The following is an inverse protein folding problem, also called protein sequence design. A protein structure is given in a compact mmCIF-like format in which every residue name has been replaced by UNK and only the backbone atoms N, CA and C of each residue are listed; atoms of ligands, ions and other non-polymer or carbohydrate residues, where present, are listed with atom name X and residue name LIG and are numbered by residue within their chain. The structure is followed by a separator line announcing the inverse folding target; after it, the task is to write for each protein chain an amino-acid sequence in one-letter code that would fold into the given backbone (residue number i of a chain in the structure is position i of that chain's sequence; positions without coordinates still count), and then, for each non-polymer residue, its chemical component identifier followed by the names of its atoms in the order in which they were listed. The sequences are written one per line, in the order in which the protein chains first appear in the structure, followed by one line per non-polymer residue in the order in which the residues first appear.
data_IF_948776484454
#
_entry.id   IF_948776484454
#
_cell.length_a   1.000
_cell.length_b   1.000
_cell.length_c   1.000
_cell.angle_alpha   90.00
_cell.angle_beta   90.00
_cell.angle_gamma   90.00
#
_symmetry.space_group_name_H-M   'P 1'
#
loop_
_entity.id
_entity.type
_entity.pdbx_description
1 polymer ?
#
# COMPACT_ATOMS: atom_id res chain seq x y z
N UNK A 1 -11.53 16.68 -9.66
CA UNK A 1 -11.16 17.29 -10.05
C UNK A 1 -10.51 16.75 -10.23
N UNK A 2 -10.32 15.83 -10.76
CA UNK A 2 -9.52 15.64 -11.03
C UNK A 2 -8.43 14.83 -10.21
N UNK A 3 -8.46 14.94 -8.84
CA UNK A 3 -7.53 15.19 -8.10
C UNK A 3 -7.02 13.70 -7.74
N UNK A 4 -6.26 12.98 -7.67
CA UNK A 4 -6.04 11.75 -7.38
C UNK A 4 -5.20 11.27 -5.90
N UNK A 5 -6.09 10.65 -5.17
CA UNK A 5 -6.15 10.98 -4.08
C UNK A 5 -4.30 9.39 -3.64
N UNK A 6 -3.85 10.06 -2.66
CA UNK A 6 -2.35 9.27 -2.56
C UNK A 6 -2.58 7.74 -2.64
N UNK A 7 -1.59 6.63 -3.24
CA UNK A 7 -1.78 5.69 -3.05
C UNK A 7 -2.06 4.63 -1.80
N UNK A 8 -0.79 5.38 -0.60
CA UNK A 8 -0.92 4.76 -0.03
C UNK A 8 -0.95 5.82 1.50
N UNK A 9 -1.17 5.39 2.72
CA UNK A 9 -1.15 5.99 4.04
C UNK A 9 -0.47 6.76 4.48
N UNK A 10 1.05 7.14 4.26
CA UNK A 10 1.95 6.81 4.95
C UNK A 10 2.26 8.44 5.52
N UNK A 11 1.59 9.68 4.71
CA UNK A 11 1.37 10.87 5.02
C UNK A 11 1.27 11.04 6.19
N UNK A 12 -0.49 9.86 6.25
CA UNK A 12 -1.72 10.32 7.37
C UNK A 12 -0.83 9.90 8.65
N UNK A 13 -0.26 8.86 8.40
CA UNK A 13 0.24 8.25 9.93
C UNK A 13 1.74 9.40 10.09
N UNK A 14 2.49 9.69 9.47
CA UNK A 14 3.64 10.44 9.89
C UNK A 14 3.22 11.64 10.27
N UNK A 15 1.85 12.42 9.63
CA UNK A 15 1.14 13.71 10.20
C UNK A 15 0.19 13.76 12.01
N UNK A 16 0.22 12.08 11.48
CA UNK A 16 -0.57 12.24 13.47
C UNK A 16 0.94 12.35 14.15
N UNK A 17 2.08 12.28 14.05
CA UNK A 17 3.02 12.49 15.02
C UNK A 17 3.29 13.77 15.08
N UNK A 18 4.11 14.03 16.61
CA UNK A 18 4.51 15.46 17.07
C UNK A 18 5.78 15.71 16.15
N UNK A 19 5.73 17.32 16.07
CA UNK A 19 7.12 17.90 15.03
C UNK A 19 8.40 17.01 15.55
N UNK A 20 8.74 16.79 16.48
CA UNK A 20 9.85 16.06 17.04
C UNK A 20 9.72 14.76 16.44
N UNK A 21 8.82 14.04 16.48
CA UNK A 21 8.79 12.56 16.39
C UNK A 21 8.88 12.42 15.01
N UNK A 22 7.71 13.23 14.19
CA UNK A 22 8.03 13.29 12.76
C UNK A 22 9.50 13.49 11.89
N UNK A 23 9.88 14.30 12.55
CA UNK A 23 11.36 14.65 12.01
C UNK A 23 12.46 13.35 12.02
N UNK A 24 12.26 13.15 13.27
CA UNK A 24 12.81 11.77 13.58
C UNK A 24 12.64 10.23 12.60
N UNK A 25 11.18 10.22 12.43
CA UNK A 25 10.62 9.35 11.72
C UNK A 25 11.09 9.30 10.06
N UNK A 26 10.88 10.47 9.56
CA UNK A 26 11.72 10.81 8.24
C UNK A 26 13.13 10.53 7.98
N UNK A 27 13.96 10.48 9.02
CA UNK A 27 15.23 10.09 8.90
C UNK A 27 15.55 9.00 9.22
N UNK A 28 14.71 7.73 9.94
CA UNK A 28 15.02 6.75 10.16
C UNK A 28 14.32 5.72 9.47
N UNK A 29 13.01 6.34 8.73
CA UNK A 29 12.19 4.99 7.95
C UNK A 29 13.05 4.83 7.00
N UNK A 30 13.55 5.73 6.09
CA UNK A 30 14.48 5.84 4.76
C UNK A 30 15.99 4.24 5.48
N UNK A 31 16.54 4.59 6.05
CA UNK A 31 17.31 3.85 6.65
C UNK A 31 16.44 2.02 7.12
N UNK A 32 15.51 2.28 7.39
CA UNK A 32 15.02 1.11 7.83
C UNK A 32 14.96 0.09 6.31
N UNK A 33 14.30 0.73 5.31
CA UNK A 33 13.55 0.23 4.14
C UNK A 33 15.57 0.16 3.54
N UNK A 34 16.33 0.60 3.72
CA UNK A 34 16.99 0.64 2.69
C UNK A 34 16.90 1.37 1.65
N UNK A 35 16.39 2.34 1.97
CA UNK A 35 16.28 3.48 0.43
C UNK A 35 16.72 5.06 0.81
N UNK A 36 17.05 5.46 -0.28
CA UNK A 36 17.77 6.75 0.30
C UNK A 36 16.30 7.96 0.62
N UNK A 37 16.96 9.29 1.47
CA UNK A 37 15.48 9.92 1.02
C UNK A 37 14.35 10.42 0.36
N UNK A 38 15.52 10.51 -0.90
CA UNK A 38 14.49 10.79 -2.11
C UNK A 38 13.43 10.37 -2.90
N UNK A 39 13.70 8.63 -2.82
CA UNK A 39 13.54 7.84 -3.20
C UNK A 39 11.89 7.56 -1.77
N UNK A 40 12.53 7.66 -0.74
CA UNK A 40 11.58 7.46 0.66
C UNK A 40 10.06 8.72 0.21
N UNK A 41 10.84 9.73 -0.26
CA UNK A 41 10.01 10.91 -0.32
C UNK A 41 8.80 10.95 -1.40
N UNK A 42 9.21 10.38 -3.04
CA UNK A 42 8.91 9.56 -3.87
C UNK A 42 7.56 8.49 -3.43
N UNK A 43 7.96 7.94 -2.25
CA UNK A 43 6.86 7.02 -2.17
C UNK A 43 5.83 7.59 -1.20
N UNK A 44 6.07 8.13 -0.82
CA UNK A 44 4.99 9.43 0.26
C UNK A 44 4.12 9.79 -0.87
N UNK A 45 4.71 9.89 -1.72
CA UNK A 45 3.51 11.54 -3.04
C UNK A 45 3.07 10.20 -3.86
N UNK A 46 3.28 8.67 -3.79
CA UNK A 46 2.73 7.98 -5.18
C UNK A 46 1.10 7.97 -5.21
N UNK A 47 0.77 8.29 -6.30
CA UNK A 47 -0.46 9.13 -6.62
C UNK A 47 -1.62 7.31 -6.59
N UNK A 48 -2.96 7.12 -6.67
CA UNK A 48 -3.41 5.81 -7.24
C UNK A 48 -3.49 6.03 -9.00
N UNK A 49 -3.16 5.22 -9.80
CA UNK A 49 -3.25 5.14 -10.92
C UNK A 49 -1.79 5.31 -11.52
N UNK A 50 -0.82 5.76 -10.61
CA UNK A 50 1.01 6.14 -11.08
C UNK A 50 1.27 4.74 -11.54
N UNK A 51 2.29 4.74 -12.56
CA UNK A 51 2.97 3.48 -13.04
C UNK A 51 3.93 3.08 -11.75
N UNK A 52 4.69 3.62 -10.73
CA UNK A 52 5.50 3.70 -10.30
C UNK A 52 4.82 3.40 -8.86
N UNK A 53 5.69 2.33 -8.10
CA UNK A 53 4.96 1.37 -6.75
C UNK A 53 6.32 1.44 -5.71
N UNK A 54 5.34 1.31 -4.76
CA UNK A 54 6.62 0.77 -3.70
C UNK A 54 6.98 -0.91 -3.63
N UNK A 55 8.02 -1.38 -3.65
CA UNK A 55 8.35 -2.86 -3.83
C UNK A 55 7.54 -3.18 -2.66
N UNK A 56 6.56 -5.04 -3.03
CA UNK A 56 6.08 -5.14 -1.68
C UNK A 56 6.73 -5.41 -0.44
N UNK A 57 8.00 -5.75 -0.44
CA UNK A 57 8.65 -5.79 0.94
C UNK A 57 9.00 -4.72 1.53
N UNK A 58 9.00 -3.18 0.73
CA UNK A 58 9.18 -2.29 1.28
C UNK A 58 7.46 -2.05 1.84
N UNK A 59 6.31 -2.55 1.47
CA UNK A 59 5.55 -2.01 1.93
C UNK A 59 5.22 -2.88 3.04
N UNK A 60 5.51 -4.45 3.01
CA UNK A 60 5.43 -4.76 4.41
C UNK A 60 6.44 -4.36 5.56
N UNK A 61 7.62 -3.72 5.08
CA UNK A 61 8.50 -3.17 6.37
C UNK A 61 7.35 -2.07 6.88
N UNK A 62 6.95 -0.72 5.77
CA UNK A 62 6.17 0.22 5.93
C UNK A 62 5.38 -0.16 7.14
N UNK A 63 3.77 -1.15 6.88
CA UNK A 63 3.18 -1.95 8.04
C UNK A 63 3.87 -1.86 8.83
N UNK A 64 4.67 -2.83 9.23
CA UNK A 64 5.13 -3.08 10.50
C UNK A 64 5.88 -1.59 11.11
N UNK A 65 6.65 -0.97 10.65
CA UNK A 65 6.78 0.02 11.30
C UNK A 65 5.70 0.98 11.89
N UNK A 66 4.40 1.25 11.54
CA UNK A 66 3.50 1.47 11.77
C UNK A 66 2.41 0.70 12.56
N UNK A 67 2.49 -0.44 13.11
CA UNK A 67 2.10 -1.43 13.18
C UNK A 67 0.93 -1.22 12.87
N UNK A 68 0.57 -1.40 11.64
CA UNK A 68 -0.15 -1.93 10.95
C UNK A 68 -0.83 -3.54 10.57
N UNK A 69 -1.78 -3.85 10.29
CA UNK A 69 -2.35 -5.26 9.47
C UNK A 69 -1.70 -5.00 8.32
N UNK A 70 -1.66 -6.13 7.44
CA UNK A 70 -1.95 -6.35 6.37
C UNK A 70 -2.52 -5.93 5.33
N UNK A 71 -2.07 -4.93 4.66
CA UNK A 71 -3.67 -4.28 3.83
C UNK A 71 -3.83 -2.93 4.09
N UNK A 72 -3.43 -2.52 5.39
CA UNK A 72 -3.74 -1.58 5.88
C UNK A 72 -3.03 0.05 5.51
N UNK A 73 -1.69 -0.42 5.02
CA UNK A 73 -1.15 1.09 4.36
C UNK A 73 -1.52 1.36 3.09
N UNK A 74 -2.26 0.92 2.10
CA UNK A 74 -2.95 1.05 1.00
C UNK A 74 -4.30 2.28 1.51
N UNK A 75 -4.66 2.88 0.93
CA UNK A 75 -5.54 4.25 1.28
C UNK A 75 -6.87 3.73 0.55
N UNK A 76 -7.20 2.76 -0.55
CA UNK A 76 -7.93 2.40 -1.26
C UNK A 76 -8.09 0.93 -1.13
N UNK A 77 -8.75 0.16 -0.64
CA UNK A 77 -8.78 -1.17 -0.24
C UNK A 77 -8.61 -2.08 -1.68
N UNK A 78 -8.38 -3.16 -1.78
CA UNK A 78 -8.36 -4.18 -2.92
C UNK A 78 -9.80 -4.83 -2.57
N UNK A 79 -10.46 -4.97 -3.61
CA UNK A 79 -11.92 -5.57 -3.31
C UNK A 79 -11.93 -6.80 -4.32
N UNK A 80 -12.23 -7.82 -3.87
CA UNK A 80 -12.39 -9.06 -4.59
C UNK A 80 -13.49 -10.31 -3.72
N UNK A 81 -13.93 -10.87 -4.50
CA UNK A 81 -14.48 -11.98 -3.94
C UNK A 81 -13.68 -13.05 -3.83
N UNK A 82 -13.72 -14.26 -3.20
CA UNK A 82 -12.84 -15.19 -3.29
C UNK A 82 -13.01 -15.96 -4.49
N UNK A 83 -12.01 -16.63 -4.46
CA UNK A 83 -12.17 -17.37 -6.26
C UNK A 83 -13.17 -18.50 -5.95
N UNK A 84 -13.34 -19.15 -5.13
CA UNK A 84 -14.16 -20.17 -4.49
C UNK A 84 -15.49 -19.44 -4.75
N UNK A 85 -15.84 -18.35 -4.31
CA UNK A 85 -17.37 -17.78 -4.84
C UNK A 85 -17.56 -17.48 -6.76
N UNK A 86 -16.48 -16.73 -6.90
CA UNK A 86 -16.27 -16.53 -8.21
C UNK A 86 -16.83 -17.89 -9.17
N UNK A 87 -16.04 -18.76 -8.56
CA UNK A 87 -16.29 -20.62 -9.40
C UNK A 87 -17.57 -20.32 -9.30
N UNK A 88 -18.09 -20.40 -7.99
CA UNK A 88 -19.61 -21.32 -7.57
C UNK A 88 -20.70 -20.32 -8.59
N UNK A 89 -20.77 -18.55 -8.40
CA UNK A 89 -21.60 -17.81 -9.27
C UNK A 89 -20.96 -17.58 -10.65
N UNK A 90 -20.24 -17.71 -11.38
CA UNK A 90 -19.88 -17.32 -11.99
C UNK A 90 -20.14 -18.29 -13.46
N UNK A 91 -21.01 -17.43 -14.85
CA UNK A 91 -20.99 -18.27 -15.93
C UNK A 91 -20.24 -18.81 -15.92
N UNK A 92 -18.73 -18.40 -16.23
CA UNK A 92 -17.48 -19.10 -16.63
C UNK A 92 -17.47 -20.45 -15.55
N UNK A 93 -17.90 -20.23 -13.95
CA UNK A 93 -17.53 -21.80 -13.40
C UNK A 93 -18.46 -22.23 -13.73
N UNK A 94 -19.36 -22.46 -14.74
CA UNK A 94 -19.55 -24.27 -15.11
C UNK A 94 -18.79 -24.35 -15.78
N UNK A 95 -18.44 -23.88 -16.74
CA UNK A 95 -17.87 -24.09 -18.00
C UNK A 95 -16.38 -24.06 -17.58
N UNK A 96 -16.00 -23.98 -17.18
CA UNK A 96 -14.49 -24.06 -17.03
C UNK A 96 -14.01 -24.53 -16.23
N UNK A 97 -13.75 -24.36 -16.16
CA UNK A 97 -13.19 -24.19 -14.75
C UNK A 97 -12.93 -25.27 -15.19
N UNK A 98 -12.88 -26.12 -15.35
CA UNK A 98 -12.69 -26.67 -15.01
C UNK A 98 -11.48 -26.86 -15.02
N UNK A 99 -11.23 -26.40 -15.62
CA UNK A 99 -10.68 -26.36 -15.58
C UNK A 99 -9.40 -26.22 -15.65
N UNK A 100 -8.93 -26.15 -15.89
CA UNK A 100 -8.03 -26.10 -15.21
C UNK A 100 -8.10 -26.52 -15.10
#
# INVERSE_FOLDING_TARGET
MGDKARKYKINDFLLKLPVSQYRDAVKIIPRVLGVSLNTFHNYRNILSGDKQDIPHEKVLLFEKLFELRCGELINKQTRCKPLKELLNNGPGAKKQIKQR
#
